data_IF_145585380393
#
_entry.id   IF_145585380393
#
_cell.length_a   1.000
_cell.length_b   1.000
_cell.length_c   1.000
_cell.angle_alpha   90.00
_cell.angle_beta   90.00
_cell.angle_gamma   90.00
#
_symmetry.space_group_name_H-M   'P 1'
#
loop_
_entity.id
_entity.type
_entity.pdbx_description
1 polymer ?
#
# COMPACT_ATOMS: atom_id res chain seq x y z
N UNK A 1 -9.38 5.15 5.76
CA UNK A 1 -10.51 5.40 6.08
C UNK A 1 -11.19 6.05 5.50
N UNK A 2 -12.41 5.83 4.21
CA UNK A 2 -13.00 7.15 3.75
C UNK A 2 -14.02 7.53 4.62
N UNK A 3 -14.68 8.42 4.17
CA UNK A 3 -15.89 9.50 4.63
C UNK A 3 -16.70 9.24 4.94
N UNK A 4 -17.05 7.96 4.61
CA UNK A 4 -18.50 7.04 4.59
C UNK A 4 -17.91 6.29 5.89
N UNK A 5 -16.46 6.28 6.52
CA UNK A 5 -16.55 5.13 7.45
C UNK A 5 -15.82 3.78 7.38
N UNK A 6 -15.93 3.52 5.84
CA UNK A 6 -15.49 2.05 5.01
C UNK A 6 -14.09 2.26 5.43
N UNK A 7 -13.39 0.97 5.61
CA UNK A 7 -11.71 0.93 6.35
C UNK A 7 -11.76 -0.14 5.05
N UNK A 8 -10.47 -0.13 4.23
CA UNK A 8 -9.76 -0.34 3.63
C UNK A 8 -8.17 -1.28 3.22
N UNK A 9 -8.44 -2.26 3.40
CA UNK A 9 -6.35 -2.87 3.32
C UNK A 9 -6.11 -2.87 1.89
N UNK A 10 -4.59 -2.00 1.81
CA UNK A 10 -4.46 -1.90 0.78
C UNK A 10 -2.52 -2.05 0.33
N UNK A 11 -2.46 -2.43 -0.34
CA UNK A 11 -0.38 -2.83 -0.74
C UNK A 11 -0.39 -1.95 -1.79
N UNK A 12 0.66 -0.81 -1.47
CA UNK A 12 1.38 0.10 -2.16
C UNK A 12 2.30 0.37 -1.96
N UNK A 13 3.27 1.28 -3.41
CA UNK A 13 4.39 1.36 -2.79
C UNK A 13 4.51 3.24 -3.15
N UNK A 14 5.29 3.71 -1.64
CA UNK A 14 5.86 4.84 -1.13
C UNK A 14 6.61 5.38 -2.58
N UNK A 15 6.27 6.14 -3.32
CA UNK A 15 7.38 6.85 -4.20
C UNK A 15 7.61 8.76 -3.03
N UNK A 16 6.95 9.49 -2.60
CA UNK A 16 7.21 10.78 -1.72
C UNK A 16 6.19 10.33 -0.57
N UNK A 17 6.91 10.89 0.26
CA UNK A 17 5.82 11.42 1.50
C UNK A 17 6.09 12.92 2.21
N UNK A 18 4.84 13.50 2.14
CA UNK A 18 4.93 14.92 2.75
C UNK A 18 4.59 14.84 4.41
N UNK A 19 4.18 15.91 5.10
CA UNK A 19 3.95 16.21 6.41
C UNK A 19 2.42 15.51 6.53
N UNK A 20 1.57 15.56 5.64
CA UNK A 20 0.18 15.14 5.60
C UNK A 20 -0.52 14.10 4.77
N UNK A 21 0.32 13.53 3.79
CA UNK A 21 0.29 12.58 2.85
C UNK A 21 1.05 11.81 2.18
N UNK A 22 1.05 10.94 1.40
CA UNK A 22 2.10 10.05 0.73
C UNK A 22 1.80 9.87 -0.88
N UNK A 23 2.37 9.89 -1.89
CA UNK A 23 2.42 9.53 -3.10
C UNK A 23 3.25 8.43 -3.28
N UNK A 24 2.26 7.31 -3.36
CA UNK A 24 1.99 6.14 -3.86
C UNK A 24 1.53 5.19 -5.19
N UNK A 25 2.08 4.39 -5.52
CA UNK A 25 1.80 3.42 -6.65
C UNK A 25 0.37 2.73 -5.90
N UNK A 26 -0.86 2.37 -5.70
CA UNK A 26 -1.66 1.37 -5.50
C UNK A 26 -2.29 0.35 -5.86
N UNK A 27 -1.65 -0.65 -5.68
CA UNK A 27 -2.12 -2.23 -6.41
C UNK A 27 -3.35 -2.29 -6.70
N UNK A 28 -4.27 -2.36 -5.70
CA UNK A 28 -5.58 -2.96 -6.36
C UNK A 28 -6.51 -1.47 -7.32
N UNK A 29 -5.49 -0.73 -8.14
CA UNK A 29 -6.12 0.71 -8.95
C UNK A 29 -5.46 0.53 -9.99
N UNK A 30 -3.79 -0.14 -9.92
CA UNK A 30 -3.03 -0.35 -11.04
C UNK A 30 -2.34 1.82 -10.83
N UNK A 31 -2.58 2.51 -10.35
CA UNK A 31 -2.10 3.81 -10.92
C UNK A 31 -1.86 4.60 -9.14
N UNK A 32 -1.04 5.59 -9.69
CA UNK A 32 -0.47 6.60 -8.19
C UNK A 32 -1.76 7.42 -7.64
N UNK A 33 -1.44 7.15 -6.46
CA UNK A 33 -2.43 8.01 -5.86
C UNK A 33 -2.42 8.57 -4.79
N UNK A 34 -2.72 9.26 -3.93
CA UNK A 34 -2.51 9.86 -2.87
C UNK A 34 -3.39 9.56 -1.44
N UNK A 35 -2.37 9.51 -1.02
CA UNK A 35 -3.47 8.87 0.64
C UNK A 35 -3.08 10.08 1.90
N UNK A 36 -3.89 10.49 2.65
CA UNK A 36 -3.81 11.31 4.23
C UNK A 36 -2.87 10.53 4.90
N UNK A 37 -2.47 11.33 5.66
CA UNK A 37 -1.96 10.02 6.89
C UNK A 37 -2.97 10.30 7.64
N UNK A 38 -3.60 10.96 7.97
CA UNK A 38 -4.61 10.94 9.53
C UNK A 38 -5.61 9.48 8.55
N UNK A 39 -5.74 9.57 7.48
CA UNK A 39 -6.76 8.31 6.81
C UNK A 39 -6.05 6.81 7.06
N UNK A 40 -4.78 6.88 7.29
CA UNK A 40 -3.82 5.29 7.13
C UNK A 40 -4.56 4.95 8.99
N UNK A 41 -5.06 3.84 9.32
CA UNK A 41 -5.06 3.75 10.39
C UNK A 41 -3.84 2.27 10.93
N UNK A 42 -3.40 1.85 10.08
CA UNK A 42 -2.40 1.27 10.46
C UNK A 42 -1.66 0.96 9.09
N UNK A 43 -0.52 0.22 9.47
CA UNK A 43 0.39 0.10 8.15
C UNK A 43 1.64 -1.24 8.74
N UNK A 44 1.81 -2.01 8.05
CA UNK A 44 3.32 -3.13 8.24
C UNK A 44 3.48 -3.58 6.21
N UNK A 45 4.98 -3.72 6.32
CA UNK A 45 5.72 -3.97 5.39
C UNK A 45 4.72 -5.54 5.01
N UNK A 46 4.76 -5.40 3.21
CA UNK A 46 4.32 -6.74 2.60
C UNK A 46 5.27 -7.90 3.33
N UNK A 47 4.72 -9.16 3.32
CA UNK A 47 6.19 -10.13 3.61
C UNK A 47 5.86 -10.81 2.68
N UNK A 48 6.86 -11.20 1.52
CA UNK A 48 7.16 -12.16 0.74
C UNK A 48 7.37 -13.13 1.19
N UNK A 49 6.43 -14.38 1.14
CA UNK A 49 6.73 -16.07 1.51
C UNK A 49 7.78 -16.28 0.81
N UNK A 50 9.30 -16.22 1.46
CA UNK A 50 9.98 -16.45 0.37
C UNK A 50 10.30 -18.35 -0.13
N UNK A 51 9.46 -19.04 0.38
CA UNK A 51 9.27 -20.60 0.21
C UNK A 51 8.82 -20.90 -1.52
N UNK A 52 8.23 -19.63 -1.90
CA UNK A 52 7.95 -19.69 -3.97
C UNK A 52 9.02 -19.11 -4.85
N UNK A 53 9.54 -18.16 -4.44
CA UNK A 53 11.09 -17.52 -5.05
C UNK A 53 12.15 -19.16 -5.83
N UNK A 54 12.48 -19.92 -5.50
CA UNK A 54 12.96 -21.37 -5.62
C UNK A 54 12.56 -22.00 -6.57
N UNK A 55 10.62 -22.07 -6.58
CA UNK A 55 9.92 -23.14 -7.57
C UNK A 55 10.18 -22.26 -9.44
N UNK A 56 10.05 -20.94 -9.16
CA UNK A 56 10.15 -20.23 -10.63
C UNK A 56 11.75 -20.78 -11.65
N UNK A 57 12.49 -21.10 -11.15
CA UNK A 57 13.84 -21.15 -11.46
C UNK A 57 14.08 -22.40 -12.24
N UNK A 58 13.02 -23.37 -12.45
CA UNK A 58 13.28 -25.12 -12.86
C UNK A 58 12.43 -25.05 -14.16
#
# INVERSE_FOLDING_TARGET
MKKDGTISKRTIIVRQKSQTQIKAFCFSKQQIRTFLLDSILSCDFVRTNKQNLYLADR
#
